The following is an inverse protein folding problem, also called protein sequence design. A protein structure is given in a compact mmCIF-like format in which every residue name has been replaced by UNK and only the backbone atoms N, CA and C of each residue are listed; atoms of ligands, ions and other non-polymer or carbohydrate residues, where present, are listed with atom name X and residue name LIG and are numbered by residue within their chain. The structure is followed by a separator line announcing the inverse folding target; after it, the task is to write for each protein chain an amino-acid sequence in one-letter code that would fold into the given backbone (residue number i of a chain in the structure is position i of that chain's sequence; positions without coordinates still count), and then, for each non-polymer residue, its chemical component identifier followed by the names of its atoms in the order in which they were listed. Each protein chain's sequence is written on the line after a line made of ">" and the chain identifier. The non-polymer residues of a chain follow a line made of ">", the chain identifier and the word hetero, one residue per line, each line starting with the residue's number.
data_IF_464959964558
#
_entry.id   IF_464959964558
#
_cell.length_a   1.000
_cell.length_b   1.000
_cell.length_c   1.000
_cell.angle_alpha   90.00
_cell.angle_beta   90.00
_cell.angle_gamma   90.00
#
_symmetry.space_group_name_H-M   'P 1'
#
loop_
_entity.id
_entity.type
_entity.pdbx_description
1 polymer ?
#
# COMPACT_ATOMS: atom_id res chain seq x y z
N UNK A 1 -16.09 23.33 -46.22
CA UNK A 1 -17.02 22.17 -45.49
C UNK A 1 -15.81 21.35 -45.35
N UNK A 2 -15.73 22.19 -43.95
CA UNK A 2 -15.91 22.54 -42.47
C UNK A 2 -16.42 20.75 -42.48
N UNK A 3 -15.09 20.13 -41.96
CA UNK A 3 -15.30 18.63 -40.73
C UNK A 3 -14.11 17.87 -40.77
N UNK A 4 -13.63 18.81 -39.52
CA UNK A 4 -12.68 18.06 -38.55
C UNK A 4 -12.59 17.92 -37.64
N UNK A 5 -13.69 18.22 -36.88
CA UNK A 5 -14.46 18.24 -35.70
C UNK A 5 -14.44 16.39 -35.02
N UNK A 6 -12.84 16.07 -34.60
CA UNK A 6 -12.65 14.68 -34.59
C UNK A 6 -11.88 15.28 -33.43
N UNK A 7 -11.35 14.16 -32.03
CA UNK A 7 -10.48 13.82 -31.40
C UNK A 7 -10.22 15.11 -30.39
N UNK A 8 -11.18 15.30 -29.58
CA UNK A 8 -10.76 15.91 -27.84
C UNK A 8 -11.73 14.99 -27.32
N UNK A 9 -11.73 13.46 -27.27
CA UNK A 9 -12.29 12.83 -26.45
C UNK A 9 -11.33 11.90 -26.01
N UNK A 10 -9.96 11.92 -25.57
CA UNK A 10 -9.06 10.95 -24.84
C UNK A 10 -7.95 11.28 -23.77
N UNK A 11 -9.09 12.75 -22.59
CA UNK A 11 -8.45 13.07 -21.66
C UNK A 11 -9.60 12.84 -20.24
N UNK A 12 -10.30 11.41 -20.91
CA UNK A 12 -10.41 11.02 -19.00
C UNK A 12 -10.21 10.07 -19.12
N UNK A 13 -8.84 9.92 -19.16
CA UNK A 13 -7.69 9.03 -18.67
C UNK A 13 -8.47 8.68 -17.33
N UNK A 14 -8.77 8.13 -16.67
CA UNK A 14 -9.62 7.30 -15.64
C UNK A 14 -8.77 7.39 -14.19
N UNK A 15 -8.71 8.82 -13.68
CA UNK A 15 -8.42 9.13 -12.27
C UNK A 15 -9.93 7.81 -11.44
N UNK A 16 -9.82 7.09 -11.65
CA UNK A 16 -10.44 6.22 -10.31
C UNK A 16 -10.17 6.65 -9.11
N UNK A 17 -11.47 7.72 -8.28
CA UNK A 17 -11.54 8.66 -7.30
C UNK A 17 -10.78 7.43 -6.07
N UNK A 18 -9.36 7.34 -5.88
CA UNK A 18 -8.73 7.10 -4.92
C UNK A 18 -9.07 7.91 -3.50
N UNK A 19 -9.40 8.76 -4.01
CA UNK A 19 -9.64 10.47 -3.17
C UNK A 19 -10.45 9.69 -2.04
N UNK A 20 -11.66 8.66 -1.68
CA UNK A 20 -11.94 8.36 -0.64
C UNK A 20 -11.09 7.82 0.72
N UNK A 21 -9.96 6.92 0.19
CA UNK A 21 -8.68 6.82 1.16
C UNK A 21 -7.70 7.25 1.23
N UNK A 22 -7.40 8.76 0.64
CA UNK A 22 -6.46 9.18 0.65
C UNK A 22 -6.67 10.27 1.77
N UNK A 23 -5.65 10.20 2.70
CA UNK A 23 -5.45 10.56 3.70
C UNK A 23 -3.95 10.01 5.05
N UNK A 24 -3.33 10.15 6.39
CA UNK A 24 -3.00 9.98 6.86
C UNK A 24 -3.21 9.07 8.23
N UNK A 25 -3.09 7.75 8.27
CA UNK A 25 -3.38 6.88 9.21
C UNK A 25 -2.28 6.25 9.81
N UNK A 26 -2.61 5.95 11.42
CA UNK A 26 -1.88 5.60 12.27
C UNK A 26 -3.01 3.50 12.29
N UNK A 27 -1.50 2.20 12.40
CA UNK A 27 -2.03 1.31 12.47
C UNK A 27 -2.21 0.85 13.52
N UNK A 28 -3.54 0.06 13.96
CA UNK A 28 -3.24 -0.48 15.49
C UNK A 28 -3.53 -2.29 14.64
N UNK A 29 -2.31 -2.56 15.25
CA UNK A 29 -2.20 -4.03 14.90
C UNK A 29 -2.85 -5.01 15.96
N UNK A 30 -3.26 -6.06 15.39
CA UNK A 30 -3.54 -7.18 16.02
C UNK A 30 -2.84 -8.13 17.00
N UNK A 31 -2.70 -8.48 17.92
CA UNK A 31 -2.37 -9.34 18.88
C UNK A 31 -1.83 -10.84 18.06
N UNK A 32 -2.73 -11.39 17.91
CA UNK A 32 -2.26 -12.57 17.22
C UNK A 32 -1.27 -12.55 15.52
N UNK A 33 -1.20 -11.54 15.56
CA UNK A 33 -0.24 -11.21 14.16
C UNK A 33 0.75 -10.18 14.21
N UNK A 34 1.37 -10.30 14.82
CA UNK A 34 2.35 -9.42 15.44
C UNK A 34 4.14 -9.81 15.31
N UNK A 35 4.47 -9.20 14.57
CA UNK A 35 6.03 -8.67 14.38
C UNK A 35 6.44 -8.05 14.36
N UNK A 36 7.09 -7.29 15.34
CA UNK A 36 7.08 -5.62 16.10
C UNK A 36 8.04 -5.24 14.78
N UNK A 37 9.34 -5.95 14.12
CA UNK A 37 10.35 -5.46 13.54
C UNK A 37 9.36 -5.13 11.62
N UNK A 38 8.11 -5.46 11.57
CA UNK A 38 7.70 -5.12 10.57
C UNK A 38 6.56 -4.09 10.74
N UNK A 39 6.44 -3.74 11.81
CA UNK A 39 5.70 -2.31 12.85
C UNK A 39 5.46 -0.82 11.99
N UNK A 40 5.05 -0.28 10.77
CA UNK A 40 5.11 1.10 10.19
C UNK A 40 4.08 1.96 11.52
N UNK A 41 4.69 2.86 11.85
CA UNK A 41 3.64 4.14 13.01
C UNK A 41 2.57 4.92 12.08
N UNK A 42 2.82 5.12 11.34
CA UNK A 42 2.43 5.59 9.74
C UNK A 42 2.02 5.40 8.48
N UNK A 43 0.88 5.21 7.73
CA UNK A 43 0.68 5.49 6.46
C UNK A 43 -0.18 6.25 6.06
N UNK A 44 0.78 7.02 4.73
CA UNK A 44 0.42 8.17 4.18
C UNK A 44 -0.58 7.55 2.71
N UNK A 45 -1.47 7.89 2.26
CA UNK A 45 -2.08 6.91 1.31
C UNK A 45 -2.24 8.44 0.68
N UNK A 46 -2.03 8.72 -0.97
CA UNK A 46 -2.35 9.48 -1.28
C UNK A 46 -2.85 8.66 -3.08
N UNK A 47 -3.36 9.64 -4.44
CA UNK A 47 -3.95 9.05 -5.67
C UNK A 47 -3.13 8.02 -5.61
N UNK A 48 -2.10 7.71 -6.02
CA UNK A 48 -1.30 6.75 -6.57
C UNK A 48 -0.35 6.13 -6.31
N UNK A 49 -0.08 6.60 -4.62
CA UNK A 49 1.57 6.00 -4.14
C UNK A 49 1.14 6.48 -2.40
N UNK A 50 1.74 5.49 -1.93
CA UNK A 50 1.51 5.67 -0.10
C UNK A 50 3.16 5.70 0.04
N UNK A 51 3.02 6.59 1.29
CA UNK A 51 4.30 6.14 2.05
C UNK A 51 4.08 6.02 3.60
N UNK A 52 4.90 5.12 3.94
CA UNK A 52 5.10 4.14 5.16
C UNK A 52 6.35 4.36 6.02
N UNK A 53 6.28 4.98 7.59
CA UNK A 53 7.07 5.32 8.06
C UNK A 53 6.97 4.19 9.30
N UNK A 54 8.29 4.05 9.75
CA UNK A 54 8.40 2.93 10.95
C UNK A 54 8.80 3.93 12.02
N UNK A 55 8.63 3.67 12.86
CA UNK A 55 8.76 3.69 14.65
C UNK A 55 10.57 4.58 14.73
N UNK A 56 11.44 3.70 13.86
CA UNK A 56 12.65 4.31 13.80
C UNK A 56 13.38 5.15 12.68
N UNK A 57 12.15 6.00 12.03
CA UNK A 57 12.19 7.06 10.92
C UNK A 57 12.21 6.48 9.98
N UNK A 58 12.38 5.46 9.55
CA UNK A 58 13.02 4.72 7.92
C UNK A 58 11.63 4.37 7.59
N UNK A 59 11.32 4.90 6.33
CA UNK A 59 10.53 5.79 5.45
C UNK A 59 10.96 4.31 3.86
N UNK A 60 9.16 4.26 3.71
CA UNK A 60 9.50 3.80 2.45
C UNK A 60 8.18 3.89 1.74
N UNK A 61 8.42 4.51 -0.09
CA UNK A 61 7.31 4.96 -0.76
C UNK A 61 6.83 3.25 -1.36
N UNK A 62 5.87 3.47 -1.89
CA UNK A 62 5.17 2.85 -2.80
C UNK A 62 4.24 2.87 -4.21
N UNK A 63 3.42 1.98 -4.60
CA UNK A 63 2.50 2.48 -5.50
C UNK A 63 1.38 1.32 -5.20
N UNK A 64 0.56 2.35 -5.28
CA UNK A 64 -1.28 1.31 -5.38
C UNK A 64 -1.61 0.71 -6.31
N UNK A 65 -2.24 -0.39 -6.60
CA UNK A 65 -2.19 -1.46 -7.24
C UNK A 65 -3.84 -1.78 -7.08
N UNK A 66 -4.99 -1.24 -7.82
CA UNK A 66 -6.22 -1.75 -7.95
C UNK A 66 -6.33 -2.94 -8.64
N UNK A 67 -7.13 -4.39 -8.06
CA UNK A 67 -7.11 -5.27 -9.06
C UNK A 67 -8.31 -5.56 -9.70
N UNK A 68 -8.49 -5.44 -10.70
CA UNK A 68 -9.79 -5.19 -11.42
C UNK A 68 -10.48 -6.00 -11.50
N UNK A 69 -10.02 -7.50 -11.08
CA UNK A 69 -10.92 -8.64 -11.46
C UNK A 69 -10.85 -9.75 -10.23
N UNK A 70 -12.09 -9.93 -9.61
CA UNK A 70 -11.86 -11.60 -8.44
C UNK A 70 -12.74 -11.04 -7.18
N UNK A 71 -11.98 -9.97 -6.54
CA UNK A 71 -12.45 -9.57 -5.60
C UNK A 71 -13.23 -7.94 -5.76
N UNK A 72 -13.75 -7.44 -5.71
CA UNK A 72 -14.33 -5.94 -6.27
C UNK A 72 -14.22 -4.88 -4.80
N UNK A 73 -13.51 -5.26 -3.36
CA UNK A 73 -12.99 -4.83 -2.60
C UNK A 73 -11.46 -4.29 -1.80
N UNK A 74 -11.22 -4.84 -2.40
CA UNK A 74 -9.58 -4.89 -1.64
C UNK A 74 -9.14 -4.14 -2.78
N UNK A 75 -7.85 -2.92 -2.03
CA UNK A 75 -6.69 -2.10 -2.38
C UNK A 75 -5.44 -2.99 -1.97
N UNK A 76 -4.67 -2.78 -2.89
CA UNK A 76 -3.04 -3.56 -2.77
C UNK A 76 -2.29 -2.17 -3.14
N UNK A 77 -1.41 -2.16 -1.65
CA UNK A 77 -0.75 -1.64 -1.68
C UNK A 77 1.01 -2.51 -1.43
N UNK A 78 1.92 -1.86 -2.58
CA UNK A 78 2.92 -2.65 -3.27
C UNK A 78 3.82 -1.83 -3.11
N UNK A 79 5.16 -1.99 -1.65
CA UNK A 79 6.39 -1.50 -1.98
C UNK A 79 7.04 -0.85 -2.84
N UNK A 80 7.48 0.09 -3.87
CA UNK A 80 8.33 0.02 -4.56
C UNK A 80 9.74 -0.34 -3.81
N UNK A 81 10.43 -1.16 -4.88
CA UNK A 81 11.45 -1.85 -5.22
C UNK A 81 12.44 -1.27 -3.62
N UNK A 82 12.52 -2.18 -2.67
CA UNK A 82 13.95 -1.54 -1.94
C UNK A 82 14.84 -1.23 -2.67
N UNK A 83 15.54 -0.12 -2.25
CA UNK A 83 16.24 0.65 -2.30
C UNK A 83 17.47 -0.75 -2.03
N UNK A 84 18.44 -1.60 -2.65
CA UNK A 84 18.91 -2.25 -2.95
C UNK A 84 19.90 -1.56 -1.67
N UNK A 85 20.46 -1.73 -0.50
CA UNK A 85 21.43 -1.21 0.14
C UNK A 85 22.53 -1.89 -0.04
N UNK A 86 23.18 -0.67 -0.93
CA UNK A 86 24.45 -0.43 -1.52
C UNK A 86 25.42 -1.17 0.01
N UNK A 87 26.31 -2.08 -0.02
CA UNK A 87 26.65 -2.63 0.77
C UNK A 87 25.92 -3.36 1.78
N UNK A 88 25.21 -4.91 1.71
CA UNK A 88 25.49 -5.53 3.07
C UNK A 88 26.34 -7.32 2.73
N UNK A 89 27.31 -6.71 3.40
CA UNK A 89 28.51 -7.22 3.97
C UNK A 89 28.47 -7.91 5.09
N UNK A 90 27.57 -8.67 5.45
CA UNK A 90 27.53 -9.78 6.70
C UNK A 90 26.26 -10.81 6.49
N UNK A 91 26.32 -12.07 6.83
CA UNK A 91 25.36 -12.46 6.85
C UNK A 91 23.73 -12.46 7.74
N UNK A 92 23.45 -10.95 7.73
CA UNK A 92 22.70 -10.86 8.26
C UNK A 92 20.82 -11.22 6.63
N UNK A 93 20.82 -12.36 7.29
CA UNK A 93 19.05 -13.06 6.53
C UNK A 93 19.09 -12.25 5.44
N UNK A 94 19.21 -12.95 4.26
CA UNK A 94 18.37 -13.23 2.89
C UNK A 94 16.79 -12.77 3.34
N UNK A 95 16.33 -13.07 4.26
CA UNK A 95 14.70 -13.59 4.22
C UNK A 95 14.34 -12.08 4.59
N UNK A 96 15.02 -10.87 4.53
CA UNK A 96 14.65 -9.29 4.25
C UNK A 96 14.16 -9.14 2.80
N UNK A 97 14.55 -10.33 1.87
CA UNK A 97 14.45 -9.44 0.34
C UNK A 97 12.94 -9.64 -0.46
N UNK A 98 12.01 -10.44 0.53
CA UNK A 98 10.69 -10.81 0.11
C UNK A 98 9.89 -9.71 0.13
N UNK A 99 9.39 -9.15 -1.49
CA UNK A 99 8.70 -7.98 -1.50
C UNK A 99 6.58 -8.10 -0.68
N UNK A 100 6.70 -7.00 0.47
CA UNK A 100 5.84 -7.02 0.98
C UNK A 100 4.57 -6.23 0.31
N UNK A 101 3.29 -6.92 0.60
CA UNK A 101 2.00 -6.31 0.08
C UNK A 101 1.23 -5.81 1.11
N UNK A 102 0.84 -4.68 0.79
CA UNK A 102 -0.38 -4.50 2.15
C UNK A 102 -1.80 -4.26 1.52
N UNK A 103 -2.81 -5.74 1.76
CA UNK A 103 -3.85 -5.55 1.26
C UNK A 103 -4.87 -4.55 2.10
N UNK A 104 -5.90 -4.00 1.35
CA UNK A 104 -6.96 -3.02 2.44
C UNK A 104 -8.05 -3.42 1.71
N UNK A 105 -9.08 -3.78 2.83
CA UNK A 105 -10.37 -3.65 3.18
C UNK A 105 -10.65 -2.52 3.57
N UNK A 106 -11.82 -1.43 2.50
CA UNK A 106 -12.13 -0.53 3.07
C UNK A 106 -13.96 -0.65 4.19
N UNK A 107 -13.46 -0.41 5.51
CA UNK A 107 -14.81 -0.27 5.89
C UNK A 107 -15.68 1.17 5.83
N UNK A 108 -15.13 2.31 6.09
CA UNK A 108 -15.32 3.48 6.11
C UNK A 108 -13.97 4.68 5.23
N UNK A 109 -13.97 5.94 5.02
CA UNK A 109 -13.54 6.46 4.82
C UNK A 109 -12.47 6.60 6.24
N UNK A 110 -12.43 7.18 7.21
CA UNK A 110 -11.46 7.62 8.99
C UNK A 110 -11.10 5.81 8.68
N UNK A 111 -11.73 4.46 8.59
CA UNK A 111 -11.26 3.20 9.14
C UNK A 111 -11.07 2.49 8.26
N UNK A 112 -9.73 1.97 7.98
CA UNK A 112 -9.30 0.70 6.69
C UNK A 112 -9.09 -0.52 7.44
N UNK A 113 -9.16 -1.54 7.03
CA UNK A 113 -8.76 -3.13 7.66
C UNK A 113 -7.26 -3.35 6.86
N UNK A 114 -6.71 -3.63 7.31
CA UNK A 114 -5.55 -4.05 6.64
C UNK A 114 -4.97 -5.33 6.86
N UNK A 115 -3.78 -6.06 5.73
CA UNK A 115 -3.41 -7.01 5.97
C UNK A 115 -1.81 -6.84 5.20
N UNK A 116 -1.31 -7.72 5.84
CA UNK A 116 0.25 -7.32 5.09
C UNK A 116 0.53 -9.05 4.93
N UNK A 117 1.17 -8.73 3.66
CA UNK A 117 1.34 -10.25 3.25
C UNK A 117 2.63 -10.25 2.31
N UNK A 118 3.10 -11.49 1.83
CA UNK A 118 4.08 -11.44 0.83
C UNK A 118 3.93 -11.64 -0.58
N UNK A 119 4.83 -11.02 -1.33
CA UNK A 119 4.28 -11.41 -2.72
C UNK A 119 4.29 -12.45 -3.47
N UNK A 120 5.17 -12.88 -3.06
CA UNK A 120 5.36 -15.13 -3.52
C UNK A 120 4.55 -15.90 -2.07
N UNK A 121 3.92 -15.38 -1.95
CA UNK A 121 2.86 -16.00 -0.39
C UNK A 121 1.81 -15.38 0.25
N UNK A 122 0.77 -15.32 -0.98
CA UNK A 122 0.19 -13.81 -0.71
C UNK A 122 -1.29 -14.75 0.66
N UNK A 123 -1.18 -16.14 0.75
CA UNK A 123 -1.66 -16.85 1.79
C UNK A 123 -1.53 -16.42 3.17
N UNK A 124 0.19 -16.25 3.41
CA UNK A 124 0.91 -16.42 4.55
C UNK A 124 0.37 -14.87 4.87
N UNK A 125 -0.13 -14.44 5.96
CA UNK A 125 -0.41 -13.62 6.90
C UNK A 125 0.91 -13.01 7.72
N UNK A 126 1.25 -12.06 7.74
CA UNK A 126 2.56 -11.55 8.36
C UNK A 126 1.93 -10.49 9.75
N UNK A 127 1.18 -9.23 9.48
CA UNK A 127 0.32 -8.82 10.05
C UNK A 127 -0.88 -8.37 9.61
N UNK A 128 -1.84 -8.02 10.76
CA UNK A 128 -2.74 -7.97 10.32
C UNK A 128 -3.46 -6.38 11.38
N UNK A 129 -4.63 -5.44 11.12
CA UNK A 129 -5.01 -4.90 12.17
C UNK A 129 -6.16 -3.68 11.26
N UNK A 130 -6.50 -2.71 11.72
CA UNK A 130 -6.91 -1.50 11.56
C UNK A 130 -5.94 0.01 11.17
N UNK A 131 -6.88 0.87 10.35
CA UNK A 131 -5.99 2.49 10.17
C UNK A 131 -6.84 2.89 10.28
N UNK A 132 -6.54 3.70 11.23
CA UNK A 132 -7.42 5.06 11.78
C UNK A 132 -6.74 6.16 11.17
N UNK A 133 -7.80 7.10 10.45
CA UNK A 133 -7.38 7.97 10.20
C UNK A 133 -7.11 9.25 11.23
N UNK A 134 -5.76 9.97 10.88
CA UNK A 134 -5.14 11.22 12.18
C UNK A 134 -6.26 12.48 10.88
N UNK A 135 -6.88 12.84 11.70
CA UNK A 135 -7.68 14.36 11.53
C UNK A 135 -6.88 15.75 12.06
#
# INVERSE_FOLDING_TARGET
>A
MKNLLFFLIFLSLGFQNNSEICGTYKPIFEKEYFIDSEKFALLKIELNSFKKTYKNGVTIIGRIEKSEETYPSKIYLTDSSFVKPKIITDKLNRKYIEKRIIEIEIDNSDTLYFRTTIENKLDVTVNRGKLIRIK
#
